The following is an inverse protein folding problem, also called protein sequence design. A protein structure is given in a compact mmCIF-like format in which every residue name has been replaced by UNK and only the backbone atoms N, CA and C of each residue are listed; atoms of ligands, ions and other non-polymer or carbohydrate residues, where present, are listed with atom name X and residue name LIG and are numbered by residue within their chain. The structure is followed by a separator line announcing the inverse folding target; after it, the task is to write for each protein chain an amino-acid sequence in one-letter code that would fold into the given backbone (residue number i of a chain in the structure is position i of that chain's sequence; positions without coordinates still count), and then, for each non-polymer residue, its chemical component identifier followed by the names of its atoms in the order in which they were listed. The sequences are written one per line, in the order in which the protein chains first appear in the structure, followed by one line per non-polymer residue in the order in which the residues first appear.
data_IF_659205483877
#
_entry.id   IF_659205483877
#
_cell.length_a   1.000
_cell.length_b   1.000
_cell.length_c   1.000
_cell.angle_alpha   90.00
_cell.angle_beta   90.00
_cell.angle_gamma   90.00
#
_symmetry.space_group_name_H-M   'P 1'
#
loop_
_entity.id
_entity.type
_entity.pdbx_description
1 polymer ?
#
# COMPACT_ATOMS: atom_id res chain seq x y z
N UNK A 1 -18.55 -17.37 30.44
CA UNK A 1 -16.95 -16.46 30.53
C UNK A 1 -16.34 -15.69 29.44
N UNK A 2 -16.48 -14.37 29.38
CA UNK A 2 -15.98 -13.55 28.35
C UNK A 2 -15.07 -12.83 28.24
N UNK A 3 -14.13 -12.46 27.57
CA UNK A 3 -13.04 -11.31 28.01
C UNK A 3 -13.05 -10.26 27.43
N UNK A 4 -12.30 -9.60 27.13
CA UNK A 4 -12.19 -8.17 26.45
C UNK A 4 -11.11 -7.53 26.09
N UNK A 5 -10.33 -7.04 25.34
CA UNK A 5 -9.42 -6.45 24.81
C UNK A 5 -9.61 -4.77 24.08
N UNK A 6 -9.39 -3.87 24.55
CA UNK A 6 -9.20 -2.67 23.88
C UNK A 6 -7.62 -2.62 24.21
N UNK A 7 -7.00 -0.96 23.02
CA UNK A 7 -5.81 -0.37 23.07
C UNK A 7 -5.51 0.00 24.64
N UNK A 8 -4.42 -1.05 25.15
CA UNK A 8 -3.82 -0.64 26.76
C UNK A 8 -4.68 -1.27 28.03
N UNK A 9 -6.08 -1.82 27.33
CA UNK A 9 -6.82 -2.62 28.56
C UNK A 9 -7.01 -3.86 27.85
N UNK A 10 -7.36 -4.57 29.42
CA UNK A 10 -7.82 -6.37 29.11
C UNK A 10 -9.06 -6.96 30.14
N UNK A 11 -9.97 -7.28 30.12
CA UNK A 11 -11.03 -7.51 30.90
C UNK A 11 -10.94 -8.96 30.86
N UNK A 12 -11.95 -9.67 31.65
CA UNK A 12 -12.54 -10.88 31.85
C UNK A 12 -14.09 -10.80 33.01
N UNK A 13 -14.86 -11.10 32.48
CA UNK A 13 -16.03 -11.66 33.23
C UNK A 13 -16.84 -12.88 33.11
N UNK A 14 -16.64 -13.08 34.31
CA UNK A 14 -17.33 -14.73 34.40
C UNK A 14 -18.52 -15.08 35.46
N UNK A 15 -19.52 -15.76 34.97
CA UNK A 15 -20.78 -15.96 36.08
C UNK A 15 -20.81 -17.47 36.08
N UNK A 16 -21.23 -17.82 37.63
CA UNK A 16 -21.32 -18.99 38.21
C UNK A 16 -22.60 -19.03 38.71
N UNK A 17 -23.87 -18.96 37.53
CA UNK A 17 -25.29 -18.73 37.87
C UNK A 17 -25.88 -20.01 39.01
N UNK A 18 -25.20 -21.08 39.26
CA UNK A 18 -25.77 -22.13 40.33
C UNK A 18 -25.29 -21.83 41.82
N UNK A 19 -24.56 -20.62 42.02
CA UNK A 19 -23.34 -20.44 43.26
C UNK A 19 -23.34 -19.41 43.47
N UNK A 20 -24.17 -18.31 42.34
CA UNK A 20 -24.83 -17.43 43.35
C UNK A 20 -23.55 -16.34 43.10
N UNK A 21 -22.43 -16.43 41.78
CA UNK A 21 -20.93 -15.41 42.18
C UNK A 21 -21.13 -15.45 40.60
N UNK A 22 -20.74 -14.13 41.00
CA UNK A 22 -20.03 -13.25 39.37
C UNK A 22 -18.82 -12.38 39.68
N UNK A 23 -17.39 -12.44 38.86
CA UNK A 23 -16.59 -12.21 39.03
C UNK A 23 -16.37 -11.66 37.79
N UNK A 24 -15.82 -10.45 38.57
CA UNK A 24 -15.34 -9.14 36.82
C UNK A 24 -13.58 -8.92 37.48
N UNK A 25 -12.86 -8.96 36.43
CA UNK A 25 -11.76 -8.76 36.47
C UNK A 25 -11.23 -8.02 35.51
N UNK A 26 -10.68 -6.70 35.68
CA UNK A 26 -9.99 -5.30 34.57
C UNK A 26 -8.64 -5.09 34.58
N UNK A 27 -7.94 -4.62 33.70
CA UNK A 27 -6.48 -4.17 33.96
C UNK A 27 -5.83 -3.14 32.44
N UNK A 28 -5.31 -2.10 32.83
CA UNK A 28 -4.66 -1.45 32.22
C UNK A 28 -3.30 -2.16 31.51
N UNK A 29 -3.60 -3.03 31.22
CA UNK A 29 -2.11 -3.73 30.74
C UNK A 29 -2.88 -4.35 29.47
N UNK A 30 -2.01 -4.20 28.15
CA UNK A 30 -2.75 -4.65 26.84
C UNK A 30 -2.66 -5.84 26.63
N UNK A 31 -3.07 -6.96 26.08
CA UNK A 31 -3.73 -8.02 25.86
C UNK A 31 -2.97 -9.10 27.17
N UNK A 32 -3.04 -8.67 28.50
CA UNK A 32 -2.71 -8.98 29.94
C UNK A 32 -3.82 -10.19 29.68
N UNK A 33 -2.43 -11.58 30.65
CA UNK A 33 -3.00 -12.59 30.79
C UNK A 33 -3.99 -12.77 32.18
N UNK A 34 -3.42 -11.89 33.29
CA UNK A 34 -4.05 -11.45 34.07
C UNK A 34 -5.32 -11.69 34.93
N UNK A 35 -6.63 -10.64 34.26
CA UNK A 35 -7.44 -11.16 34.06
C UNK A 35 -8.19 -12.32 34.42
N UNK A 36 -7.37 -13.27 33.70
CA UNK A 36 -7.91 -14.71 33.60
C UNK A 36 -7.64 -15.49 34.97
N UNK A 37 -6.18 -15.15 34.65
CA UNK A 37 -5.65 -15.39 35.76
C UNK A 37 -6.14 -15.56 37.31
N UNK A 38 -6.45 -14.28 37.76
CA UNK A 38 -7.06 -14.03 38.37
C UNK A 38 -8.66 -13.95 38.63
N UNK A 39 -9.48 -14.17 37.66
CA UNK A 39 -10.38 -14.90 37.79
C UNK A 39 -10.31 -16.29 38.11
N UNK A 40 -10.25 -17.11 37.77
CA UNK A 40 -9.90 -18.46 37.96
C UNK A 40 -9.11 -18.99 39.39
N UNK A 41 -8.28 -18.16 39.74
CA UNK A 41 -7.85 -18.25 41.45
C UNK A 41 -8.93 -17.69 42.47
N UNK A 42 -9.58 -16.72 41.66
CA UNK A 42 -11.10 -16.28 43.02
C UNK A 42 -11.98 -17.39 42.79
N UNK A 43 -12.37 -18.14 41.75
CA UNK A 43 -13.22 -18.97 41.40
C UNK A 43 -13.08 -20.34 42.42
N UNK A 44 -11.51 -20.88 42.03
CA UNK A 44 -10.99 -21.98 42.89
C UNK A 44 -11.11 -21.48 44.34
N UNK A 45 -10.52 -20.10 45.19
CA UNK A 45 -11.02 -19.85 46.25
C UNK A 45 -12.41 -19.70 47.08
N UNK A 46 -13.27 -19.36 46.26
CA UNK A 46 -15.03 -19.06 46.39
C UNK A 46 -15.60 -20.63 46.48
N UNK A 47 -15.03 -21.22 45.66
CA UNK A 47 -15.69 -22.93 45.62
C UNK A 47 -14.77 -24.00 46.68
N UNK A 48 -13.98 -23.54 47.75
CA UNK A 48 -12.99 -24.16 48.08
C UNK A 48 -12.36 -25.63 47.58
N UNK A 49 -11.82 -25.19 45.99
CA UNK A 49 -11.45 -25.97 45.34
C UNK A 49 -9.98 -26.14 45.89
N UNK A 50 -9.14 -27.24 45.43
CA UNK A 50 -7.86 -27.10 45.33
C UNK A 50 -6.92 -26.11 44.47
N UNK A 51 -6.34 -25.30 45.24
CA UNK A 51 -5.84 -24.11 44.19
C UNK A 51 -4.66 -24.55 43.56
N UNK A 52 -5.11 -24.23 42.32
CA UNK A 52 -4.52 -24.51 40.89
C UNK A 52 -3.07 -23.26 40.83
N UNK A 53 -2.19 -22.98 40.40
CA UNK A 53 -1.00 -22.10 40.09
C UNK A 53 -1.01 -21.45 38.96
N UNK A 54 -2.45 -21.27 38.96
CA UNK A 54 -2.57 -20.51 37.02
C UNK A 54 -1.82 -19.45 37.02
N UNK A 55 -0.86 -18.76 37.68
CA UNK A 55 -0.03 -17.66 37.30
C UNK A 55 1.51 -18.64 36.80
N UNK A 56 1.51 -19.49 37.72
CA UNK A 56 2.54 -20.87 37.25
C UNK A 56 2.51 -21.11 35.95
N UNK A 57 1.58 -21.95 35.79
CA UNK A 57 0.76 -22.34 34.28
C UNK A 57 0.95 -21.29 33.10
N UNK A 58 0.28 -20.31 33.24
CA UNK A 58 0.47 -18.93 32.58
C UNK A 58 2.00 -18.53 32.14
N UNK A 59 3.07 -18.02 33.10
CA UNK A 59 4.53 -18.04 32.89
C UNK A 59 5.28 -19.27 32.17
N UNK A 60 4.81 -20.46 32.55
CA UNK A 60 5.29 -21.70 31.85
C UNK A 60 4.97 -21.98 30.24
N UNK A 61 3.44 -20.88 29.98
CA UNK A 61 2.45 -21.07 28.59
C UNK A 61 3.78 -20.00 27.59
N UNK A 62 4.03 -18.98 28.68
CA UNK A 62 4.25 -17.98 27.86
C UNK A 62 6.08 -17.78 27.51
N UNK A 63 6.50 -18.42 29.05
CA UNK A 63 7.93 -19.00 28.43
C UNK A 63 8.17 -20.24 27.00
N UNK A 64 7.27 -21.33 26.82
CA UNK A 64 7.29 -21.58 25.42
C UNK A 64 6.91 -21.04 24.29
N UNK A 65 5.78 -19.85 24.30
CA UNK A 65 5.86 -19.03 23.70
C UNK A 65 7.24 -18.23 22.86
N UNK A 66 7.54 -17.87 24.20
CA UNK A 66 8.98 -16.99 23.93
C UNK A 66 9.71 -17.58 23.21
N UNK A 67 10.01 -19.23 23.60
CA UNK A 67 11.46 -19.77 23.46
C UNK A 67 10.97 -20.39 21.46
N UNK A 68 9.47 -20.99 21.39
CA UNK A 68 9.61 -20.91 19.95
C UNK A 68 9.39 -19.58 19.11
N UNK A 69 9.38 -18.38 19.50
CA UNK A 69 9.18 -17.41 18.67
C UNK A 69 10.73 -16.94 18.11
N UNK A 70 11.37 -17.07 19.39
CA UNK A 70 13.12 -17.34 19.25
C UNK A 70 13.36 -18.45 18.29
N UNK A 71 12.77 -19.47 18.11
CA UNK A 71 13.07 -19.90 17.38
C UNK A 71 13.15 -20.24 15.83
N UNK A 72 11.79 -19.38 15.79
CA UNK A 72 10.64 -19.11 14.63
C UNK A 72 11.76 -17.78 13.69
N UNK A 73 12.11 -16.97 14.61
CA UNK A 73 12.75 -15.50 14.29
C UNK A 73 14.16 -16.08 13.64
N UNK A 74 14.77 -17.18 14.52
CA UNK A 74 15.89 -17.85 14.01
C UNK A 74 16.09 -18.35 13.00
N UNK A 75 14.59 -18.93 12.75
CA UNK A 75 14.79 -19.45 11.18
C UNK A 75 14.45 -18.42 10.01
N UNK A 76 13.86 -17.53 10.15
CA UNK A 76 13.32 -16.43 9.55
C UNK A 76 14.71 -15.78 8.59
N UNK A 77 15.21 -15.33 9.74
CA UNK A 77 16.94 -14.91 9.63
C UNK A 77 18.19 -15.73 8.79
N UNK A 78 17.64 -17.15 8.32
CA UNK A 78 18.23 -18.41 7.78
C UNK A 78 17.54 -18.22 6.14
N UNK A 79 15.98 -17.73 6.19
CA UNK A 79 15.37 -17.77 5.05
C UNK A 79 15.42 -16.56 4.55
N UNK A 80 16.03 -15.87 4.55
CA UNK A 80 16.53 -14.67 3.96
C UNK A 80 17.19 -14.75 2.77
N UNK A 81 16.89 -14.07 1.72
CA UNK A 81 17.86 -14.24 0.70
C UNK A 81 18.59 -12.74 0.45
N UNK A 82 20.05 -13.07 0.88
CA UNK A 82 20.60 -11.82 1.08
C UNK A 82 21.25 -11.12 -0.52
N UNK A 83 21.76 -10.42 -0.22
CA UNK A 83 22.52 -9.83 -1.31
C UNK A 83 21.72 -9.36 -2.83
N UNK A 84 20.16 -9.46 -3.02
CA UNK A 84 19.47 -8.93 -4.21
C UNK A 84 18.99 -7.18 -3.84
N UNK A 85 18.36 -7.05 -4.62
CA UNK A 85 18.73 -5.87 -5.09
C UNK A 85 16.89 -5.41 -5.76
N UNK A 86 16.28 -4.70 -5.91
CA UNK A 86 14.67 -4.64 -6.47
C UNK A 86 15.56 -4.48 -8.08
N UNK A 87 14.55 -5.12 -8.81
CA UNK A 87 14.58 -4.91 -10.16
C UNK A 87 14.28 -4.21 -10.59
N UNK A 88 13.90 -3.03 -10.33
CA UNK A 88 13.45 -1.79 -11.08
C UNK A 88 14.28 -0.48 -9.87
N UNK A 89 14.10 0.46 -10.72
CA UNK A 89 15.03 1.60 -10.09
C UNK A 89 13.44 2.39 -8.74
N UNK A 90 13.58 2.68 -7.59
CA UNK A 90 12.71 3.09 -6.71
C UNK A 90 12.19 3.90 -7.33
N UNK A 91 12.12 4.88 -8.71
CA UNK A 91 10.88 5.84 -9.04
C UNK A 91 10.27 4.39 -9.82
N UNK A 92 10.28 3.84 -10.05
CA UNK A 92 9.61 2.91 -10.89
C UNK A 92 8.00 1.97 -10.02
N UNK A 93 8.42 1.52 -8.78
CA UNK A 93 7.16 1.63 -7.58
C UNK A 93 6.31 2.48 -7.61
N UNK A 94 6.50 3.67 -7.92
CA UNK A 94 5.81 5.04 -7.62
C UNK A 94 4.41 4.83 -7.99
N UNK A 95 3.32 4.90 -7.69
CA UNK A 95 2.23 4.54 -8.60
C UNK A 95 1.25 4.86 -7.08
N UNK A 96 -0.40 4.55 -7.93
CA UNK A 96 -1.03 4.06 -7.11
C UNK A 96 -1.56 2.38 -7.80
N UNK A 97 -2.39 1.75 -6.20
CA UNK A 97 -2.54 1.09 -6.45
C UNK A 97 -3.95 0.13 -5.76
N UNK A 98 -4.61 -0.13 -6.49
CA UNK A 98 -6.38 -0.33 -6.32
C UNK A 98 -6.67 -2.31 -6.03
N UNK A 99 -7.23 -2.36 -4.73
CA UNK A 99 -8.19 -3.30 -4.76
C UNK A 99 -9.82 -3.33 -4.32
N UNK A 100 -10.78 -3.63 -5.24
CA UNK A 100 -12.14 -3.25 -4.75
C UNK A 100 -12.29 -3.07 -3.45
N UNK A 101 -11.73 -4.20 -2.84
CA UNK A 101 -12.47 -4.90 -1.23
C UNK A 101 -11.79 -3.44 -0.58
N UNK A 102 -10.25 -3.18 -0.50
CA UNK A 102 -9.49 -2.83 0.15
C UNK A 102 -9.24 -1.34 0.05
N UNK A 103 -9.01 -0.70 -1.20
CA UNK A 103 -9.29 0.78 -2.16
C UNK A 103 -7.89 0.98 -2.49
N UNK A 104 -7.36 2.23 -2.17
CA UNK A 104 -6.24 2.58 -3.21
C UNK A 104 -5.07 2.51 -2.17
N UNK A 105 -3.85 2.67 -2.42
CA UNK A 105 -2.83 2.21 -1.83
C UNK A 105 -1.96 2.92 -2.82
N UNK A 106 -1.53 4.36 -2.18
CA UNK A 106 0.00 5.11 -3.21
C UNK A 106 1.08 4.67 -2.82
N UNK A 107 1.78 4.37 -3.59
CA UNK A 107 3.60 4.16 -3.58
C UNK A 107 4.12 5.25 -3.74
N UNK A 108 4.58 6.50 -2.90
CA UNK A 108 5.51 7.18 -3.12
C UNK A 108 7.07 7.34 -3.15
N UNK A 109 8.07 7.92 -3.84
CA UNK A 109 9.03 8.41 -3.32
C UNK A 109 9.70 9.45 -2.97
N UNK A 110 10.12 9.88 -1.19
CA UNK A 110 10.56 10.27 -0.10
C UNK A 110 11.98 10.49 -0.32
N UNK A 111 12.70 10.77 -0.47
CA UNK A 111 14.58 10.97 -0.11
C UNK A 111 14.79 9.56 -0.60
N UNK A 112 14.42 9.47 -1.49
CA UNK A 112 15.44 7.79 -2.06
C UNK A 112 14.79 6.76 -1.27
N UNK A 113 13.60 6.76 -0.68
CA UNK A 113 12.82 5.62 0.26
C UNK A 113 11.58 5.48 -0.12
N UNK A 114 10.79 4.38 -0.19
CA UNK A 114 9.36 4.56 -0.75
C UNK A 114 8.83 3.75 0.53
N UNK A 115 7.67 4.83 0.22
CA UNK A 115 6.40 5.22 1.22
C UNK A 115 4.95 4.61 0.47
N UNK A 116 4.26 3.48 1.56
CA UNK A 116 3.28 3.35 1.24
C UNK A 116 2.06 4.14 2.10
N UNK A 117 0.95 4.72 1.79
CA UNK A 117 0.31 5.62 2.16
C UNK A 117 -1.23 4.95 1.61
N UNK A 118 -1.73 4.46 2.77
CA UNK A 118 -3.20 3.71 2.71
C UNK A 118 -4.54 4.05 3.64
N UNK A 119 -5.20 4.81 3.19
CA UNK A 119 -6.15 5.91 4.24
C UNK A 119 -4.90 6.63 4.91
N UNK A 120 -5.13 6.88 6.05
CA UNK A 120 -3.95 7.39 7.40
C UNK A 120 -2.91 6.88 7.73
N UNK A 121 -2.81 5.67 6.89
CA UNK A 121 -1.26 5.12 7.35
C UNK A 121 -0.22 5.58 6.36
N UNK A 122 0.73 5.88 7.17
CA UNK A 122 1.79 6.05 6.35
C UNK A 122 2.56 4.84 6.49
N UNK A 123 3.42 4.20 5.74
CA UNK A 123 4.40 2.85 5.57
C UNK A 123 5.42 3.02 4.90
N UNK A 124 6.54 3.37 5.92
CA UNK A 124 8.33 2.77 5.24
C UNK A 124 8.24 1.58 4.61
N UNK A 125 8.69 1.49 3.45
CA UNK A 125 8.56 -0.07 3.19
C UNK A 125 10.13 -0.27 2.46
N UNK A 126 10.99 -0.98 3.48
CA UNK A 126 12.19 -1.89 3.53
C UNK A 126 12.49 -2.73 2.41
N UNK A 127 13.32 -2.62 1.53
CA UNK A 127 13.81 -3.67 0.66
C UNK A 127 14.17 -4.66 1.80
N UNK A 128 13.35 -5.95 1.30
CA UNK A 128 13.50 -6.96 2.08
C UNK A 128 14.60 -8.13 0.92
N UNK A 129 14.44 -8.58 -0.23
CA UNK A 129 14.85 -9.14 -1.16
C UNK A 129 14.08 -9.09 -2.64
N UNK A 130 14.67 -8.91 -3.94
CA UNK A 130 14.25 -9.09 -5.17
C UNK A 130 12.97 -7.58 -5.06
N UNK A 131 12.19 -7.71 -5.45
CA UNK A 131 10.65 -7.05 -5.61
C UNK A 131 9.91 -7.01 -3.99
N UNK A 132 10.34 -7.58 -3.04
CA UNK A 132 9.68 -7.63 -1.77
C UNK A 132 9.87 -6.71 -0.93
N UNK A 133 9.29 -6.32 -0.03
CA UNK A 133 9.73 -4.98 0.92
C UNK A 133 8.87 -4.95 2.36
N UNK A 134 9.27 -4.80 3.53
CA UNK A 134 8.99 -5.01 4.35
C UNK A 134 7.96 -3.92 5.38
N UNK A 135 7.11 -3.39 5.18
CA UNK A 135 6.46 -2.41 5.68
C UNK A 135 7.31 -1.86 7.18
N UNK A 136 7.01 -0.80 7.53
CA UNK A 136 7.41 -0.23 9.02
C UNK A 136 6.39 0.86 9.11
N UNK A 137 5.44 0.92 9.90
CA UNK A 137 4.46 2.09 9.98
C UNK A 137 5.16 2.93 10.97
N UNK A 138 4.86 4.24 10.72
CA UNK A 138 4.78 5.69 10.46
C UNK A 138 5.00 6.45 11.41
N UNK A 139 4.73 6.86 12.89
CA UNK A 139 3.68 7.53 13.47
C UNK A 139 3.83 8.81 13.22
N UNK A 140 2.42 9.58 13.81
CA UNK A 140 2.42 11.00 13.38
C UNK A 140 3.69 11.98 13.37
N UNK A 141 4.46 11.80 14.40
CA UNK A 141 5.52 12.44 14.71
C UNK A 141 7.02 12.11 13.66
N UNK A 142 6.64 11.08 12.79
CA UNK A 142 7.24 10.87 11.84
C UNK A 142 8.65 9.38 12.63
N UNK A 143 8.08 9.04 13.14
CA UNK A 143 8.91 7.87 13.68
C UNK A 143 8.76 6.62 13.57
N UNK A 144 9.83 5.85 12.82
CA UNK A 144 9.44 4.13 12.78
C UNK A 144 9.76 3.26 13.09
N UNK A 145 8.34 2.50 13.14
CA UNK A 145 8.23 1.47 14.11
C UNK A 145 9.19 0.50 13.80
N UNK A 146 10.07 -0.15 14.77
CA UNK A 146 11.21 -1.51 15.00
C UNK A 146 10.78 -2.33 14.69
N UNK A 147 9.86 -2.50 15.00
CA UNK A 147 9.00 -4.09 15.11
C UNK A 147 9.06 -4.80 13.37
N UNK A 148 9.15 -6.32 13.64
CA UNK A 148 8.78 -6.63 12.64
C UNK A 148 7.56 -7.09 11.81
N UNK A 149 7.36 -6.94 10.22
CA UNK A 149 6.12 -7.32 10.04
C UNK A 149 6.51 -8.26 9.56
N UNK A 150 4.84 -9.29 9.38
CA UNK A 150 4.77 -10.36 8.41
C UNK A 150 3.70 -10.22 7.13
N UNK A 151 3.25 -8.96 6.97
CA UNK A 151 2.95 -8.62 5.65
C UNK A 151 3.86 -8.07 5.02
N UNK A 152 3.86 -9.29 3.99
CA UNK A 152 5.19 -8.21 3.07
C UNK A 152 4.53 -7.67 1.85
N UNK A 153 5.27 -6.57 1.26
CA UNK A 153 4.38 -6.53 0.06
C UNK A 153 5.44 -6.46 -1.40
N UNK A 154 5.31 -7.84 -2.39
CA UNK A 154 5.83 -8.28 -3.61
C UNK A 154 4.96 -7.78 -4.79
N UNK A 155 6.04 -7.07 -5.00
CA UNK A 155 5.50 -6.28 -6.42
C UNK A 155 5.49 -7.07 -7.48
N UNK A 156 4.69 -7.03 -8.57
CA UNK A 156 5.04 -7.96 -10.02
C UNK A 156 5.03 -6.68 -10.77
N UNK A 157 5.88 -7.34 -12.11
CA UNK A 157 6.08 -6.65 -13.05
C UNK A 157 4.93 -7.61 -14.26
N UNK A 158 4.54 -6.75 -15.28
CA UNK A 158 3.99 -7.34 -16.16
C UNK A 158 4.56 -7.83 -17.48
N UNK A 159 4.43 -8.16 -19.36
CA UNK A 159 5.33 -8.55 -20.14
C UNK A 159 6.19 -7.77 -20.58
N UNK A 160 5.81 -6.26 -20.59
CA UNK A 160 6.64 -5.11 -20.81
C UNK A 160 7.39 -4.49 -19.80
N UNK A 161 7.86 -5.36 -18.80
CA UNK A 161 8.75 -5.45 -17.72
C UNK A 161 8.76 -3.87 -16.78
N UNK A 162 6.66 -3.93 -16.68
CA UNK A 162 6.79 -2.65 -16.04
C UNK A 162 5.95 -2.95 -14.62
N UNK A 163 5.80 -2.23 -13.07
CA UNK A 163 5.03 -3.06 -12.26
C UNK A 163 3.63 -2.98 -12.73
N UNK A 164 3.49 -3.81 -12.26
CA UNK A 164 1.72 -3.78 -12.53
C UNK A 164 1.12 -4.27 -11.51
N UNK A 165 1.50 -4.43 -10.42
CA UNK A 165 0.32 -4.91 -9.11
C UNK A 165 1.49 -4.99 -7.59
N UNK A 166 1.07 -5.15 -7.21
CA UNK A 166 1.51 -5.02 -5.73
C UNK A 166 0.67 -6.42 -4.53
N UNK A 167 0.77 -7.32 -4.25
CA UNK A 167 0.53 -8.52 -3.66
C UNK A 167 0.50 -8.04 -1.98
N UNK A 168 -0.16 -8.38 -1.03
CA UNK A 168 -0.01 -8.45 0.24
C UNK A 168 -0.77 -9.61 0.97
N UNK A 169 0.01 -10.68 1.97
CA UNK A 169 -0.38 -11.92 2.57
C UNK A 169 -1.05 -10.79 3.75
N UNK A 170 -2.43 -10.41 3.38
CA UNK A 170 -3.39 -10.01 4.71
C UNK A 170 -3.75 -10.85 5.78
N UNK A 171 -3.66 -11.86 5.35
CA UNK A 171 -4.42 -13.45 6.25
C UNK A 171 -3.76 -14.94 5.86
N UNK A 172 -3.02 -15.21 6.88
CA UNK A 172 -2.03 -16.48 6.36
C UNK A 172 -2.85 -17.60 5.56
N UNK A 173 -4.05 -17.58 6.16
CA UNK A 173 -4.85 -18.72 5.64
C UNK A 173 -5.17 -18.67 4.46
N UNK A 174 -5.24 -17.81 3.24
CA UNK A 174 -5.88 -17.37 2.75
C UNK A 174 -4.71 -16.87 1.24
N UNK A 175 -5.09 -16.62 0.00
CA UNK A 175 -3.85 -16.05 -1.11
C UNK A 175 -3.77 -14.82 -1.15
N UNK A 176 -2.33 -14.77 -1.09
CA UNK A 176 -1.97 -12.92 -1.59
C UNK A 176 -3.23 -12.01 -2.47
N UNK A 177 -3.60 -10.82 -1.33
CA UNK A 177 -4.55 -10.11 -2.09
C UNK A 177 -3.74 -9.26 -3.32
N UNK A 178 -4.23 -8.82 -3.74
CA UNK A 178 -3.57 -8.41 -5.36
C UNK A 178 -4.31 -6.71 -5.16
N UNK A 179 -3.52 -5.69 -5.41
CA UNK A 179 -3.43 -4.72 -5.63
C UNK A 179 -3.16 -4.36 -7.21
N UNK A 180 -3.83 -4.32 -7.78
CA UNK A 180 -4.14 -3.88 -9.53
C UNK A 180 -3.27 -2.15 -9.87
N UNK A 181 -2.05 -1.77 -10.41
CA UNK A 181 -1.43 -0.82 -10.85
C UNK A 181 -2.82 0.06 -11.60
N UNK A 182 -2.85 1.23 -10.63
CA UNK A 182 -4.02 2.29 -11.43
C UNK A 182 -3.99 3.48 -11.73
N UNK A 183 -3.56 3.56 -13.15
CA UNK A 183 -3.11 4.33 -13.41
C UNK A 183 -4.33 5.64 -13.48
N UNK A 184 -3.27 6.57 -12.71
CA UNK A 184 -3.90 8.13 -12.09
C UNK A 184 -3.81 8.99 -13.22
N UNK A 185 -5.26 9.49 -13.24
CA UNK A 185 -5.65 10.94 -14.30
C UNK A 185 -4.44 12.20 -13.88
N UNK A 186 -3.78 12.75 -14.71
CA UNK A 186 -3.22 13.81 -14.77
C UNK A 186 -4.14 14.98 -13.96
N UNK A 187 -3.98 15.40 -12.26
CA UNK A 187 -5.02 16.70 -12.09
C UNK A 187 -5.01 17.93 -13.22
N UNK A 188 -5.93 18.35 -12.91
CA UNK A 188 -6.61 19.43 -14.00
C UNK A 188 -5.17 20.35 -14.03
N UNK A 189 -4.16 21.34 -13.01
CA UNK A 189 -2.90 21.63 -12.90
C UNK A 189 -2.10 21.38 -14.01
N UNK A 190 -2.20 19.77 -13.98
CA UNK A 190 -0.91 19.22 -14.66
C UNK A 190 -1.91 19.41 -16.01
N UNK A 191 -3.33 19.04 -16.36
CA UNK A 191 -3.53 19.19 -17.66
C UNK A 191 -3.14 20.48 -18.25
N UNK A 192 -3.39 21.29 -17.42
CA UNK A 192 -2.92 23.36 -17.73
C UNK A 192 -1.68 23.03 -18.48
N UNK A 193 -0.86 22.13 -17.85
CA UNK A 193 0.60 22.75 -18.21
C UNK A 193 0.60 22.20 -19.60
N UNK A 194 -0.02 21.45 -20.36
CA UNK A 194 0.11 20.29 -21.91
C UNK A 194 -0.62 21.12 -22.79
N UNK A 195 -1.75 21.94 -22.02
CA UNK A 195 -2.83 22.96 -22.89
C UNK A 195 -1.58 24.20 -23.57
N UNK A 196 -2.18 24.01 -24.92
CA UNK A 196 -1.03 24.95 -26.18
C UNK A 196 -1.19 24.57 -27.24
N UNK A 197 -0.37 25.56 -27.93
CA UNK A 197 -0.59 25.10 -29.65
C UNK A 197 0.99 24.92 -29.79
N UNK A 198 0.85 23.51 -30.73
CA UNK A 198 2.36 22.61 -31.05
C UNK A 198 2.46 22.92 -32.80
N UNK A 199 3.04 23.34 -33.32
CA UNK A 199 4.02 23.12 -34.35
C UNK A 199 4.22 21.91 -34.80
N UNK A 200 3.50 21.38 -35.58
CA UNK A 200 4.11 20.39 -36.23
C UNK A 200 3.88 20.35 -38.04
N UNK A 201 5.52 20.67 -38.44
CA UNK A 201 5.89 21.06 -39.57
C UNK A 201 5.58 22.43 -39.55
N UNK A 202 4.24 22.93 -40.68
CA UNK A 202 3.70 23.75 -40.83
C UNK A 202 2.48 24.44 -40.49
N UNK A 203 1.93 22.49 -39.79
CA UNK A 203 0.52 23.01 -39.19
C UNK A 203 0.45 23.27 -37.45
N UNK A 204 -0.52 23.91 -37.45
CA UNK A 204 -0.74 24.22 -36.06
C UNK A 204 -1.56 23.34 -35.28
N UNK A 205 -0.84 22.58 -34.56
CA UNK A 205 -1.75 21.49 -33.47
C UNK A 205 -2.42 22.03 -32.41
N UNK A 206 -3.45 21.98 -32.19
CA UNK A 206 -4.28 22.55 -30.21
C UNK A 206 -4.27 21.87 -29.57
N UNK A 207 -3.78 22.41 -28.71
CA UNK A 207 -4.66 21.45 -27.34
C UNK A 207 -4.82 21.97 -26.60
N UNK A 208 -5.95 21.61 -26.23
CA UNK A 208 -7.06 21.84 -25.09
C UNK A 208 -7.63 21.39 -24.28
N UNK A 209 -8.59 21.72 -23.23
CA UNK A 209 -9.53 21.13 -22.14
C UNK A 209 -10.82 21.46 -22.63
N UNK A 210 -11.79 20.33 -22.47
CA UNK A 210 -13.00 20.46 -22.47
C UNK A 210 -13.61 19.72 -21.18
N UNK A 211 -14.04 19.71 -19.84
CA UNK A 211 -14.30 19.61 -18.76
C UNK A 211 -12.31 19.35 -18.11
N UNK A 212 -12.64 17.86 -18.26
CA UNK A 212 -11.06 17.32 -17.43
C UNK A 212 -10.51 16.80 -17.98
N UNK A 213 -10.51 16.37 -19.50
CA UNK A 213 -10.32 15.94 -20.96
C UNK A 213 -9.72 16.89 -21.78
N UNK A 214 -8.73 16.28 -22.03
CA UNK A 214 -7.47 16.97 -23.25
C UNK A 214 -8.15 16.71 -24.91
N UNK A 215 -8.21 17.90 -25.19
CA UNK A 215 -8.55 17.44 -26.54
C UNK A 215 -7.69 17.71 -27.32
N UNK A 216 -7.46 17.08 -28.89
CA UNK A 216 -5.92 17.25 -29.78
C UNK A 216 -7.06 18.20 -30.68
N UNK A 217 -6.82 19.02 -31.87
CA UNK A 217 -6.83 19.81 -32.59
C UNK A 217 -6.17 19.62 -33.67
N UNK A 218 -6.29 18.87 -34.66
CA UNK A 218 -5.33 18.81 -36.12
C UNK A 218 -6.21 19.96 -37.05
N UNK A 219 -5.51 20.56 -37.79
CA UNK A 219 -6.43 21.06 -38.97
C UNK A 219 -6.81 20.47 -40.10
N UNK A 220 -8.15 20.48 -40.32
CA UNK A 220 -8.89 19.89 -41.62
C UNK A 220 -9.06 17.93 -40.68
N UNK A 221 -9.37 17.99 -39.41
CA UNK A 221 -9.29 16.77 -39.01
C UNK A 221 -10.64 17.08 -37.82
N UNK A 222 -11.34 16.46 -37.56
CA UNK A 222 -11.82 15.99 -36.15
C UNK A 222 -11.15 16.17 -34.57
N UNK A 223 -11.73 17.11 -33.82
CA UNK A 223 -11.08 17.25 -32.48
C UNK A 223 -11.02 15.73 -31.98
N UNK A 224 -9.83 15.25 -31.58
CA UNK A 224 -9.42 13.90 -30.94
C UNK A 224 -9.80 13.94 -29.12
N UNK A 225 -10.70 13.84 -28.80
CA UNK A 225 -10.80 12.92 -27.25
C UNK A 225 -9.54 12.31 -26.99
N UNK A 226 -9.31 12.40 -25.62
CA UNK A 226 -8.35 11.75 -25.32
C UNK A 226 -8.44 10.98 -24.37
N UNK A 227 -7.58 9.56 -24.14
CA UNK A 227 -7.91 8.34 -22.92
C UNK A 227 -6.39 8.89 -22.16
N UNK A 228 -6.17 9.16 -21.08
CA UNK A 228 -4.65 8.90 -20.50
C UNK A 228 -4.43 7.88 -20.18
N UNK A 229 -2.62 7.45 -20.34
CA UNK A 229 -2.82 5.66 -20.06
C UNK A 229 -1.51 6.06 -19.33
N UNK A 230 -0.31 6.66 -18.95
CA UNK A 230 0.68 6.41 -18.37
C UNK A 230 1.48 8.06 -18.69
N UNK A 231 2.18 8.53 -17.32
CA UNK A 231 3.08 9.54 -17.61
C UNK A 231 2.54 11.38 -17.79
N UNK A 232 2.85 11.47 -19.25
CA UNK A 232 2.40 12.26 -20.03
C UNK A 232 2.02 11.82 -21.71
N UNK A 233 1.73 10.45 -21.19
CA UNK A 233 0.61 10.05 -22.49
C UNK A 233 -0.58 9.71 -22.85
N UNK A 234 -1.08 9.86 -23.77
CA UNK A 234 -2.46 9.97 -23.89
C UNK A 234 -2.89 9.17 -25.35
N UNK A 235 -3.74 8.05 -25.31
CA UNK A 235 -4.57 7.47 -26.15
C UNK A 235 -5.26 8.21 -26.90
N UNK A 236 -5.79 8.61 -28.37
CA UNK A 236 -6.85 9.07 -28.94
C UNK A 236 -7.77 7.92 -28.74
N UNK A 237 -8.91 8.37 -28.56
CA UNK A 237 -10.29 7.55 -28.17
C UNK A 237 -10.78 6.88 -29.58
N UNK A 238 -10.75 7.95 -30.68
CA UNK A 238 -11.35 7.50 -32.07
C UNK A 238 -10.21 6.63 -32.96
N UNK A 239 -9.28 6.74 -32.49
CA UNK A 239 -8.30 6.11 -33.28
C UNK A 239 -7.38 4.99 -32.79
N UNK A 240 -7.57 3.79 -32.98
CA UNK A 240 -7.21 2.65 -32.60
C UNK A 240 -5.46 2.47 -33.06
N UNK A 241 -4.43 2.77 -32.02
CA UNK A 241 -2.97 2.36 -32.45
C UNK A 241 -2.56 3.84 -32.26
N UNK A 242 -3.18 4.90 -32.26
CA UNK A 242 -2.88 6.18 -32.10
C UNK A 242 -2.50 6.54 -30.35
N UNK A 243 -1.64 7.62 -30.08
CA UNK A 243 -1.73 8.12 -28.74
C UNK A 243 -0.52 9.58 -29.63
N UNK A 244 -0.73 9.73 -28.28
CA UNK A 244 0.31 11.21 -27.90
C UNK A 244 0.73 11.08 -26.73
N UNK A 245 2.31 11.69 -26.62
CA UNK A 245 2.85 11.97 -25.54
C UNK A 245 3.75 13.53 -25.51
N UNK A 246 3.57 13.81 -24.10
CA UNK A 246 4.13 15.04 -23.93
C UNK A 246 5.64 15.36 -23.25
N UNK A 247 5.89 15.76 -23.77
CA UNK A 247 7.31 16.06 -23.05
C UNK A 247 7.39 17.34 -22.19
N UNK A 248 7.67 17.13 -20.91
CA UNK A 248 7.90 18.31 -19.85
C UNK A 248 9.16 18.38 -19.45
N UNK A 249 9.51 19.44 -19.54
CA UNK A 249 11.15 19.96 -18.57
C UNK A 249 10.67 20.90 -17.12
N UNK A 250 11.36 20.06 -16.19
CA UNK A 250 11.71 20.85 -14.87
C UNK A 250 9.88 21.26 -14.46
N UNK A 251 8.87 20.25 -14.56
CA UNK A 251 7.31 20.78 -13.71
C UNK A 251 6.43 21.93 -14.43
N UNK A 252 7.24 22.53 -16.12
CA UNK A 252 6.46 23.56 -16.17
C UNK A 252 5.51 23.22 -17.07
N UNK A 253 5.25 23.99 -18.55
CA UNK A 253 4.54 24.21 -19.24
C UNK A 253 5.34 22.89 -20.57
N UNK A 254 4.70 21.93 -20.77
CA UNK A 254 4.72 20.92 -22.06
C UNK A 254 6.05 21.97 -23.13
N UNK A 255 6.95 21.24 -23.33
CA UNK A 255 7.45 21.88 -24.67
C UNK A 255 7.62 21.38 -25.65
N UNK A 256 6.94 19.80 -25.95
CA UNK A 256 6.89 19.36 -27.42
C UNK A 256 5.86 18.30 -26.98
N UNK A 257 5.14 18.24 -27.92
CA UNK A 257 4.24 17.02 -28.30
C UNK A 257 4.69 15.90 -29.19
N UNK A 258 4.46 14.83 -28.75
CA UNK A 258 5.06 13.41 -30.07
C UNK A 258 3.45 13.01 -30.57
N UNK A 259 3.57 12.69 -31.43
CA UNK A 259 2.57 11.54 -32.04
C UNK A 259 3.00 10.19 -32.30
N UNK A 260 2.31 9.58 -31.70
CA UNK A 260 2.46 8.22 -31.72
C UNK A 260 1.63 7.24 -32.87
N UNK A 261 2.06 6.89 -33.80
CA UNK A 261 1.39 6.37 -35.13
C UNK A 261 1.66 5.26 -35.83
N UNK A 262 0.77 4.03 -36.28
CA UNK A 262 1.39 2.68 -36.54
C UNK A 262 2.86 3.33 -38.28
N UNK A 263 2.23 4.40 -38.85
CA UNK A 263 3.20 4.83 -39.84
C UNK A 263 4.58 5.52 -39.23
N UNK A 264 4.79 6.09 -38.12
CA UNK A 264 6.03 6.81 -37.46
C UNK A 264 5.30 7.76 -36.52
N UNK A 265 6.73 8.18 -35.93
CA UNK A 265 6.45 8.73 -34.66
C UNK A 265 6.55 10.42 -35.14
N UNK A 266 5.50 11.33 -34.74
CA UNK A 266 5.97 12.92 -35.19
C UNK A 266 6.16 13.57 -34.21
N UNK A 267 7.45 14.56 -34.13
CA UNK A 267 7.28 15.84 -33.27
C UNK A 267 6.45 16.81 -33.54
N UNK A 268 5.95 17.54 -32.66
CA UNK A 268 5.11 18.90 -32.58
C UNK A 268 6.11 19.79 -31.24
N UNK A 269 6.71 21.21 -31.98
CA UNK A 269 7.17 21.72 -30.50
C UNK A 269 6.44 22.75 -30.42
N UNK A 270 6.41 23.17 -29.21
CA UNK A 270 5.08 24.11 -29.11
C UNK A 270 5.58 25.53 -29.08
N UNK A 271 4.60 26.15 -29.70
CA UNK A 271 4.29 27.30 -29.68
C UNK A 271 4.90 28.23 -28.86
N UNK A 272 5.58 29.25 -28.14
CA UNK A 272 6.21 29.92 -27.62
C UNK A 272 4.93 31.13 -27.27
#
# INVERSE_FOLDING_TARGET
EHGGNINGFSANVAFYPTDGLGIVVLTNQNVSPVPEIVTQSIADRMFKLKPIDWNGDAKKAAAAVRENNKAEKANEKKNLILNTSPSHALSNYVGSFENPAYGLMKIVNEKNQLYANVAENKLLLKHLHYDVFEPKSVDKKGVVDTAESKTLFNFASNNAGKISGVTLQLDPDKEPVLFAFKAENLSVKELQNLIGEYALGQTSVRVYLRGDVLYVAVPGQPDYETVFTEGSSFNLKALKGYSVKFEVEGGKKATSLLFIQPNGNFKAIRKN
#
